data_IF_574044506665
#
_entry.id   IF_574044506665
#
_cell.length_a   1.000
_cell.length_b   1.000
_cell.length_c   1.000
_cell.angle_alpha   90.00
_cell.angle_beta   90.00
_cell.angle_gamma   90.00
#
_symmetry.space_group_name_H-M   'P 1'
#
loop_
_entity.id
_entity.type
_entity.pdbx_description
1 polymer ?
#
# COMPACT_ATOMS: atom_id res chain seq x y z
N UNK A 1 18.73 -31.37 13.90
CA UNK A 1 19.01 -29.90 14.68
C UNK A 1 18.35 -28.18 13.41
N UNK A 2 17.83 -28.26 14.24
CA UNK A 2 17.33 -27.00 13.27
C UNK A 2 16.10 -26.42 14.24
N UNK A 3 16.99 -25.39 15.06
CA UNK A 3 16.02 -24.68 15.64
C UNK A 3 16.60 -22.68 15.99
N UNK A 4 16.92 -22.55 14.95
CA UNK A 4 17.04 -21.26 14.77
C UNK A 4 16.18 -20.15 14.23
N UNK A 5 15.06 -20.84 13.49
CA UNK A 5 14.34 -19.82 11.99
C UNK A 5 13.14 -19.00 13.23
N UNK A 6 12.34 -19.40 14.28
CA UNK A 6 11.36 -19.00 15.32
C UNK A 6 11.43 -18.06 15.76
N UNK A 7 12.77 -16.88 16.20
CA UNK A 7 12.93 -15.95 16.84
C UNK A 7 13.26 -14.68 15.83
N UNK A 8 13.13 -15.12 14.61
CA UNK A 8 13.58 -13.81 14.03
C UNK A 8 12.26 -13.80 13.70
N UNK A 9 11.05 -14.45 13.25
CA UNK A 9 9.59 -14.17 12.78
C UNK A 9 9.00 -13.49 13.38
N UNK A 10 9.05 -13.52 14.95
CA UNK A 10 8.10 -13.06 15.67
C UNK A 10 8.53 -11.68 15.85
N UNK A 11 9.33 -11.00 15.83
CA UNK A 11 9.75 -9.54 15.88
C UNK A 11 9.16 -8.29 14.54
N UNK A 12 8.51 -8.81 13.68
CA UNK A 12 8.23 -7.74 12.92
C UNK A 12 7.01 -6.80 13.03
N UNK A 13 6.32 -6.99 14.10
CA UNK A 13 5.11 -6.76 14.89
C UNK A 13 5.49 -5.27 15.71
N UNK A 14 7.35 -5.37 16.09
CA UNK A 14 7.61 -4.59 16.63
C UNK A 14 8.70 -3.50 16.03
N UNK A 15 8.52 -3.47 14.37
CA UNK A 15 9.33 -2.52 13.96
C UNK A 15 8.17 -1.74 12.53
N UNK A 16 8.65 -1.07 12.10
CA UNK A 16 7.72 -0.13 11.26
C UNK A 16 6.99 -0.39 10.08
N UNK A 17 5.84 -0.57 9.80
CA UNK A 17 4.94 0.62 10.33
C UNK A 17 4.11 -0.02 11.64
N UNK A 18 4.35 -1.18 12.55
CA UNK A 18 3.11 -1.63 13.13
C UNK A 18 3.48 -1.11 14.68
N UNK A 19 4.62 -0.59 14.81
CA UNK A 19 5.71 0.51 16.12
C UNK A 19 6.83 0.95 15.86
N UNK A 20 7.06 1.93 16.65
CA UNK A 20 8.27 2.68 16.45
C UNK A 20 9.59 1.45 16.83
N UNK A 21 10.95 1.47 16.51
CA UNK A 21 11.95 1.20 16.99
C UNK A 21 12.46 1.23 18.23
N UNK A 22 12.93 0.95 19.23
CA UNK A 22 13.61 1.34 20.52
C UNK A 22 14.33 2.54 19.62
N UNK A 23 14.30 3.97 21.19
CA UNK A 23 15.03 5.06 20.45
C UNK A 23 15.16 5.96 19.29
N UNK A 24 13.83 5.61 18.86
CA UNK A 24 13.16 6.29 17.62
C UNK A 24 12.63 7.63 18.01
N UNK A 25 13.32 8.87 17.06
CA UNK A 25 12.49 9.97 16.91
C UNK A 25 11.22 10.12 17.21
N UNK A 26 10.16 10.91 17.96
CA UNK A 26 9.01 10.93 17.90
C UNK A 26 8.14 11.06 16.72
N UNK A 27 7.47 10.16 16.35
CA UNK A 27 6.82 10.32 15.33
C UNK A 27 5.76 11.25 14.50
N UNK A 28 6.46 12.18 13.54
CA UNK A 28 5.65 13.43 13.07
C UNK A 28 4.53 12.75 12.69
N UNK A 29 3.23 13.58 13.37
CA UNK A 29 1.72 13.04 12.56
C UNK A 29 1.17 14.05 11.49
N UNK A 30 1.55 13.55 10.04
CA UNK A 30 1.31 14.54 8.96
C UNK A 30 0.19 14.00 8.60
N UNK A 31 -0.69 12.87 8.18
CA UNK A 31 -1.43 12.75 7.66
C UNK A 31 -2.20 11.60 8.00
N UNK A 32 -3.56 11.72 8.69
CA UNK A 32 -4.54 10.07 9.15
C UNK A 32 -4.94 9.35 8.10
N UNK A 33 -4.69 8.11 8.43
CA UNK A 33 -5.45 7.35 7.41
C UNK A 33 -6.43 6.67 8.75
N UNK A 34 -7.39 5.80 7.55
CA UNK A 34 -8.43 5.03 8.76
C UNK A 34 -9.00 4.16 7.56
N UNK A 35 -9.47 2.77 8.15
CA UNK A 35 -10.31 2.00 7.87
C UNK A 35 -11.97 2.76 7.73
N UNK A 36 -12.86 1.80 6.94
CA UNK A 36 -14.37 1.97 7.07
C UNK A 36 -14.87 2.68 8.63
N UNK A 37 -14.96 1.16 8.95
CA UNK A 37 -14.96 0.83 10.58
C UNK A 37 -14.50 2.21 11.50
N UNK A 38 -13.08 2.47 11.43
CA UNK A 38 -12.27 3.47 12.43
C UNK A 38 -11.57 2.82 13.04
N UNK A 39 -12.05 1.71 13.25
CA UNK A 39 -11.05 0.66 14.07
C UNK A 39 -9.51 0.95 13.58
N UNK A 40 -9.25 1.01 12.68
CA UNK A 40 -7.92 0.36 12.19
C UNK A 40 -7.66 2.03 12.01
N UNK A 41 -6.71 2.24 12.45
CA UNK A 41 -5.83 3.77 11.89
C UNK A 41 -4.33 3.69 11.92
N UNK A 42 -3.94 4.88 11.10
CA UNK A 42 -2.07 4.91 10.88
C UNK A 42 -2.08 6.33 10.31
N UNK A 43 -1.04 6.86 10.96
CA UNK A 43 -0.30 8.06 10.42
C UNK A 43 0.75 7.82 9.42
N UNK A 44 0.92 9.08 8.77
CA UNK A 44 2.07 9.38 7.65
C UNK A 44 2.99 10.53 8.09
N UNK A 45 4.21 10.14 8.54
CA UNK A 45 5.02 11.56 9.07
C UNK A 45 5.69 11.96 7.76
N UNK A 46 5.87 11.43 6.29
CA UNK A 46 5.97 11.75 5.00
C UNK A 46 4.93 12.81 4.54
N UNK A 47 5.62 13.84 3.67
CA UNK A 47 4.50 15.11 2.81
C UNK A 47 4.10 14.19 1.67
N UNK A 48 5.17 13.50 0.87
CA UNK A 48 4.66 13.18 -0.41
C UNK A 48 4.86 11.95 -0.77
N UNK A 49 4.23 11.13 -1.24
CA UNK A 49 4.63 9.53 -1.79
C UNK A 49 6.19 9.82 -2.69
N UNK A 50 7.29 8.22 -2.41
CA UNK A 50 7.91 8.24 -3.11
C UNK A 50 7.12 7.99 -4.91
N UNK A 51 6.60 7.61 -4.85
CA UNK A 51 5.48 7.18 -6.13
C UNK A 51 4.19 7.08 -6.09
N UNK A 52 3.35 7.04 -6.97
CA UNK A 52 2.10 7.30 -6.72
C UNK A 52 1.47 6.36 -8.35
N UNK A 53 1.29 5.18 -8.27
CA UNK A 53 0.43 4.69 -9.74
C UNK A 53 -0.80 4.09 -9.64
N UNK A 54 -1.63 3.53 -11.32
CA UNK A 54 -2.83 3.12 -10.79
C UNK A 54 -2.00 1.49 -11.58
N UNK A 55 -2.41 0.75 -10.61
CA UNK A 55 -2.41 -0.59 -11.27
C UNK A 55 -2.82 -0.96 -12.01
N UNK A 56 -3.37 -1.66 -13.12
CA UNK A 56 -4.47 -2.38 -13.96
C UNK A 56 -3.94 -3.81 -14.02
N UNK A 57 -3.04 -4.58 -13.03
CA UNK A 57 -3.11 -5.76 -13.17
C UNK A 57 -4.12 -6.63 -12.69
N UNK A 58 -4.25 -8.06 -12.87
CA UNK A 58 -5.24 -9.07 -12.78
C UNK A 58 -5.41 -9.46 -11.46
N UNK A 59 -4.45 -9.31 -10.84
CA UNK A 59 -4.56 -9.48 -9.06
C UNK A 59 -5.06 -8.29 -8.82
N UNK A 60 -4.57 -6.99 -8.75
CA UNK A 60 -5.46 -5.89 -7.97
C UNK A 60 -6.52 -5.76 -8.29
N UNK A 61 -7.25 -5.83 -9.82
CA UNK A 61 -8.66 -5.97 -9.86
C UNK A 61 -9.15 -6.82 -9.05
N UNK A 62 -9.36 -8.43 -8.79
CA UNK A 62 -9.42 -9.37 -7.74
C UNK A 62 -9.83 -9.10 -6.66
N UNK A 63 -8.49 -8.43 -6.08
CA UNK A 63 -8.26 -8.40 -4.74
C UNK A 63 -9.08 -7.05 -3.98
N UNK A 64 -9.77 -6.07 -5.31
CA UNK A 64 -9.79 -5.10 -5.13
C UNK A 64 -11.44 -5.16 -5.34
N UNK A 65 -11.94 -5.67 -6.19
CA UNK A 65 -13.11 -6.12 -6.76
C UNK A 65 -13.46 -4.76 -6.99
N UNK A 66 -12.49 -4.02 -8.09
CA UNK A 66 -12.29 -2.64 -8.66
C UNK A 66 -11.65 -2.59 -10.31
N UNK A 67 -11.66 -1.93 -11.18
CA UNK A 67 -10.78 -1.82 -12.58
C UNK A 67 -9.45 -1.68 -12.73
N UNK A 68 -9.26 -1.47 -11.20
CA UNK A 68 -7.06 -0.65 -10.92
C UNK A 68 -7.49 -0.37 -9.45
N UNK A 69 -6.27 -0.74 -8.95
CA UNK A 69 -6.05 0.39 -7.55
C UNK A 69 -4.79 1.06 -7.73
N UNK A 70 -5.11 2.44 -7.02
CA UNK A 70 -4.59 3.42 -6.54
C UNK A 70 -3.35 3.16 -5.90
N UNK A 71 -2.14 2.74 -6.00
CA UNK A 71 -1.10 3.10 -4.80
C UNK A 71 -0.35 3.98 -4.78
N UNK A 72 -0.30 4.13 -3.45
CA UNK A 72 0.85 5.51 -3.36
C UNK A 72 2.21 4.72 -1.81
N UNK A 73 3.06 4.46 -2.98
CA UNK A 73 4.44 4.03 -2.42
C UNK A 73 5.17 4.97 -0.98
N UNK A 74 5.58 4.16 -0.02
CA UNK A 74 6.18 4.93 1.17
C UNK A 74 7.13 3.67 1.62
N UNK A 75 8.71 4.41 2.21
CA UNK A 75 8.84 3.49 3.10
C UNK A 75 8.49 3.06 4.20
N UNK A 76 9.22 1.91 4.86
CA UNK A 76 7.89 1.25 6.40
C UNK A 76 7.48 2.27 7.59
N UNK A 77 8.67 3.05 7.63
CA UNK A 77 9.54 3.83 8.07
C UNK A 77 8.76 5.20 8.23
N UNK A 78 7.93 5.43 7.03
CA UNK A 78 7.18 6.90 6.44
C UNK A 78 5.71 6.49 7.43
N UNK A 79 5.17 5.20 8.11
CA UNK A 79 4.06 4.76 8.52
C UNK A 79 4.17 4.38 9.66
N UNK A 80 2.78 4.68 10.04
CA UNK A 80 2.90 3.83 12.23
C UNK A 80 1.35 3.81 12.34
N UNK A 81 0.83 2.51 12.84
CA UNK A 81 -0.47 2.27 13.20
C UNK A 81 -0.67 2.60 14.59
N UNK A 82 -1.74 3.25 14.83
CA UNK A 82 -1.74 3.76 15.88
C UNK A 82 -1.80 2.57 17.46
N UNK A 83 -2.73 1.58 16.90
CA UNK A 83 -2.95 0.12 17.66
C UNK A 83 -1.71 -0.93 17.36
N UNK A 84 -0.34 -0.74 16.75
CA UNK A 84 0.14 -1.83 16.06
C UNK A 84 -0.37 -2.77 15.18
N UNK A 85 -0.30 -4.22 15.09
CA UNK A 85 -1.30 -5.08 14.85
C UNK A 85 -2.69 -5.24 15.08
N UNK A 86 -3.01 -4.64 16.20
CA UNK A 86 -4.76 -4.58 16.50
C UNK A 86 -5.18 -4.71 15.34
N UNK A 87 -6.03 -5.42 15.39
CA UNK A 87 -7.26 -5.37 13.94
C UNK A 87 -7.22 -5.50 12.96
N UNK A 88 -5.65 -5.90 12.45
CA UNK A 88 -5.24 -6.52 11.19
C UNK A 88 -5.56 -7.74 11.21
N UNK A 89 -5.69 -8.02 9.60
CA UNK A 89 -5.15 -9.23 9.61
C UNK A 89 -4.94 -8.86 7.71
N UNK A 90 -3.70 -10.21 7.69
CA UNK A 90 -2.96 -10.69 6.44
C UNK A 90 -3.28 -11.66 5.78
N UNK A 91 -2.79 -11.51 4.21
CA UNK A 91 -3.09 -12.39 3.44
C UNK A 91 -2.16 -12.11 1.83
N UNK A 92 -1.35 -13.43 2.18
CA UNK A 92 -0.58 -13.46 1.10
C UNK A 92 -0.88 -13.61 0.01
N UNK A 93 -1.11 -13.14 -1.07
CA UNK A 93 -2.33 -13.49 -2.25
C UNK A 93 -1.27 -14.33 -3.42
N UNK A 94 0.37 -14.68 -3.24
CA UNK A 94 1.11 -15.37 -4.03
C UNK A 94 0.61 -16.52 -3.45
N UNK A 95 0.76 -17.43 -1.97
CA UNK A 95 0.30 -18.79 -1.61
C UNK A 95 -0.49 -18.88 -1.49
N UNK A 96 -1.72 -17.58 -1.47
CA UNK A 96 -2.96 -17.90 -1.17
C UNK A 96 -3.37 -18.51 0.48
N UNK A 97 -2.48 -17.63 1.74
CA UNK A 97 -2.61 -18.39 2.70
C UNK A 97 -2.68 -17.06 3.63
N UNK A 98 -3.38 -17.45 4.71
CA UNK A 98 -3.29 -16.25 5.91
C UNK A 98 -2.19 -15.71 6.70
N UNK A 99 -1.94 -15.04 7.07
CA UNK A 99 -0.60 -14.70 8.00
C UNK A 99 -0.22 -13.73 7.08
N UNK A 100 1.60 -12.82 8.18
CA UNK A 100 2.16 -12.07 7.34
C UNK A 100 3.35 -12.70 6.91
N UNK A 101 2.98 -13.19 5.73
CA UNK A 101 4.25 -13.74 5.10
C UNK A 101 4.42 -12.81 3.84
N UNK A 102 6.03 -12.26 3.53
CA UNK A 102 5.80 -10.91 2.45
C UNK A 102 5.92 -11.69 1.28
N UNK A 103 5.63 -10.46 -0.01
CA UNK A 103 4.43 -9.81 0.22
C UNK A 103 3.02 -10.17 1.05
N UNK A 104 2.78 -8.92 1.23
CA UNK A 104 1.12 -9.56 1.81
C UNK A 104 0.18 -8.20 1.68
N UNK A 105 -0.75 -8.72 1.58
CA UNK A 105 -2.15 -8.00 1.64
C UNK A 105 -2.80 -6.90 3.20
N UNK A 106 -2.71 -6.42 3.63
CA UNK A 106 -3.22 -5.74 5.23
C UNK A 106 -4.17 -5.17 4.63
N UNK A 107 -5.80 -5.77 5.99
CA UNK A 107 -6.81 -5.36 6.10
C UNK A 107 -7.52 -5.31 7.38
N UNK A 108 -8.49 -4.68 7.27
CA UNK A 108 -9.17 -4.56 8.68
C UNK A 108 -9.83 -5.59 9.15
N UNK A 109 -9.78 -6.03 10.18
CA UNK A 109 -9.98 -7.54 10.80
C UNK A 109 -11.90 -7.39 10.64
N UNK A 110 -12.19 -6.48 11.08
CA UNK A 110 -13.64 -5.96 10.99
C UNK A 110 -14.79 -5.82 9.39
N UNK A 111 -14.36 -4.62 9.25
CA UNK A 111 -14.89 -3.93 8.02
C UNK A 111 -14.31 -4.17 6.67
N UNK A 112 -13.35 -5.31 6.72
CA UNK A 112 -12.64 -5.94 5.59
C UNK A 112 -11.59 -4.70 4.69
N UNK A 113 -11.90 -3.24 5.10
CA UNK A 113 -11.62 -2.63 4.25
C UNK A 113 -9.74 -2.85 3.73
N UNK A 114 -9.18 -2.73 2.78
CA UNK A 114 -8.06 -3.19 2.54
C UNK A 114 -6.91 -1.87 2.21
N UNK A 115 -5.90 -1.74 3.47
CA UNK A 115 -5.60 -0.59 4.10
C UNK A 115 -4.28 -0.09 3.34
N UNK A 116 -3.87 -1.44 3.02
CA UNK A 116 -2.12 -1.41 2.37
C UNK A 116 -1.27 -2.83 1.19
N UNK A 117 -0.73 -2.76 0.49
CA UNK A 117 0.04 -4.20 0.39
C UNK A 117 1.49 -3.68 0.87
N UNK A 118 1.88 -4.51 1.93
CA UNK A 118 2.89 -4.42 2.37
C UNK A 118 4.25 -5.59 1.40
N UNK A 119 5.18 -4.56 1.25
CA UNK A 119 6.08 -5.49 0.88
C UNK A 119 7.58 -5.63 1.77
N UNK A 120 8.41 -6.31 1.46
CA UNK A 120 9.64 -6.42 2.12
C UNK A 120 10.63 -4.87 2.96
N UNK A 121 10.13 -4.24 1.55
CA UNK A 121 11.04 -3.37 2.10
C UNK A 121 9.70 -1.89 2.07
N UNK A 122 8.79 -1.52 1.16
CA UNK A 122 8.25 -0.59 1.05
C UNK A 122 6.43 -1.13 1.75
N UNK A 123 5.52 0.09 1.48
CA UNK A 123 4.52 -0.05 2.03
C UNK A 123 3.78 0.60 0.67
N UNK A 124 2.84 -0.55 0.15
CA UNK A 124 1.93 0.62 -1.65
C UNK A 124 0.65 1.04 -0.28
N UNK A 125 0.01 1.99 0.14
CA UNK A 125 -1.02 2.42 0.65
C UNK A 125 -1.67 2.86 0.05
N UNK A 126 -3.71 2.89 0.23
CA UNK A 126 -4.43 3.35 -0.74
C UNK A 126 -4.45 4.67 -0.27
N UNK A 127 -4.55 6.09 -1.25
CA UNK A 127 -4.74 7.37 -0.94
C UNK A 127 -5.71 7.90 -0.67
N UNK A 128 -6.98 6.85 -0.48
CA UNK A 128 -8.46 6.78 -0.45
C UNK A 128 -8.48 7.30 0.77
N UNK A 129 -8.10 6.16 1.82
CA UNK A 129 -8.59 5.85 3.16
C UNK A 129 -7.63 7.34 3.99
N UNK A 130 -6.99 7.83 3.34
CA UNK A 130 -6.40 9.59 4.08
C UNK A 130 -7.40 10.78 4.12
N UNK A 131 -6.72 11.28 5.49
CA UNK A 131 -8.01 12.54 5.16
C UNK A 131 -6.77 14.28 4.91
N UNK A 132 -6.92 13.82 3.22
CA UNK A 132 -6.35 14.70 2.62
C UNK A 132 -7.59 16.26 2.21
N UNK A 133 -7.27 17.49 3.19
CA UNK A 133 -7.86 17.99 3.41
C UNK A 133 -8.35 19.25 2.50
N UNK A 134 -7.40 19.41 1.39
CA UNK A 134 -7.32 20.59 0.52
C UNK A 134 -6.65 19.47 -0.88
N UNK A 135 -6.51 20.63 -1.80
CA UNK A 135 -6.47 20.19 -3.05
C UNK A 135 -4.68 19.85 -3.38
N UNK A 136 -4.19 20.80 -2.79
CA UNK A 136 -2.47 20.63 -2.82
C UNK A 136 -2.33 19.40 -2.13
N UNK A 137 -2.75 18.76 -1.04
CA UNK A 137 -2.65 17.27 -0.37
C UNK A 137 -2.97 16.57 -1.80
N UNK A 138 -4.21 16.41 -2.29
CA UNK A 138 -4.58 15.50 -3.41
C UNK A 138 -3.63 15.18 -4.21
N UNK A 139 -3.29 16.72 -4.64
CA UNK A 139 -2.03 16.52 -5.36
C UNK A 139 -0.85 16.19 -5.50
N UNK A 140 -0.49 16.39 -4.28
CA UNK A 140 1.13 15.22 -4.36
C UNK A 140 0.88 13.38 -4.03
N UNK A 141 -0.13 13.16 -4.04
CA UNK A 141 -0.48 11.50 -4.14
C UNK A 141 -1.17 11.54 -5.24
N UNK A 142 -1.48 12.55 -6.30
CA UNK A 142 -1.91 11.70 -7.35
C UNK A 142 -0.55 11.23 -8.65
N UNK A 143 -1.40 9.98 -9.08
CA UNK A 143 -1.07 9.16 -9.93
C UNK A 143 0.01 9.72 -11.05
N UNK A 144 1.55 9.28 -11.16
CA UNK A 144 1.91 9.62 -12.56
C UNK A 144 2.15 8.77 -13.23
N UNK A 145 1.39 7.63 -13.41
CA UNK A 145 1.30 7.00 -14.68
C UNK A 145 0.28 5.56 -14.53
N UNK A 146 0.30 4.82 -15.41
CA UNK A 146 -0.52 4.09 -15.09
C UNK A 146 0.40 2.77 -15.53
N UNK A 147 0.50 1.35 -14.74
CA UNK A 147 1.28 -0.04 -14.91
C UNK A 147 0.67 -1.10 -15.13
N UNK A 148 0.88 -2.04 -15.90
CA UNK A 148 0.10 -3.30 -16.33
C UNK A 148 -1.40 -2.85 -17.26
N UNK A 149 -1.20 -1.34 -18.00
CA UNK A 149 -2.30 -1.40 -18.29
C UNK A 149 -3.08 -2.03 -19.74
N UNK A 150 -2.25 -2.92 -19.99
CA UNK A 150 -2.47 -3.95 -21.29
C UNK A 150 -4.14 -5.23 -20.46
N UNK A 151 -4.06 -4.68 -19.09
CA UNK A 151 -4.95 -5.86 -18.14
C UNK A 151 -5.46 -4.91 -17.90
N UNK A 152 -6.18 -3.81 -18.55
CA UNK A 152 -7.12 -2.67 -17.99
C UNK A 152 -8.25 -3.31 -18.98
N UNK A 153 -9.52 -3.14 -17.63
CA UNK A 153 -10.76 -3.82 -17.98
C UNK A 153 -11.39 -1.94 -18.41
N UNK A 154 -11.05 -0.81 -17.87
CA UNK A 154 -11.81 0.27 -18.66
C UNK A 154 -10.74 1.11 -19.33
N UNK A 155 -10.58 1.98 -20.37
CA UNK A 155 -9.61 2.87 -21.00
C UNK A 155 -9.30 4.05 -20.09
N UNK A 156 -8.72 4.87 -20.21
CA UNK A 156 -8.47 6.15 -19.17
C UNK A 156 -8.08 6.48 -19.94
N UNK A 157 -8.43 8.21 -20.98
CA UNK A 157 -7.63 9.25 -21.53
C UNK A 157 -7.30 10.23 -20.83
N UNK A 158 -6.18 9.60 -19.89
CA UNK A 158 -5.80 11.12 -18.97
C UNK A 158 -4.59 11.77 -19.57
N UNK A 159 -4.24 11.02 -20.39
CA UNK A 159 -2.45 11.60 -21.04
C UNK A 159 -1.78 11.31 -20.15
N UNK A 160 -1.70 10.55 -19.00
CA UNK A 160 -0.60 10.02 -18.31
C UNK A 160 0.12 8.90 -19.14
N UNK A 161 1.29 8.43 -19.29
CA UNK A 161 2.13 7.41 -19.19
C UNK A 161 1.33 5.80 -18.51
N UNK A 162 1.23 5.43 -20.11
CA UNK A 162 0.86 3.69 -19.55
C UNK A 162 1.46 3.36 -19.99
N UNK A 163 2.19 2.02 -19.25
CA UNK A 163 3.06 1.08 -19.19
C UNK A 163 2.56 -0.63 -19.48
N UNK A 164 2.81 -1.34 -19.98
CA UNK A 164 2.42 -2.42 -20.40
C UNK A 164 2.75 -3.67 -19.16
N UNK A 165 3.83 -3.13 -18.67
CA UNK A 165 3.91 -4.15 -17.14
C UNK A 165 4.20 -3.00 -15.90
N UNK A 166 6.07 -2.97 -15.65
CA UNK A 166 5.82 -2.11 -14.37
C UNK A 166 6.57 -0.70 -15.43
N UNK A 167 6.72 0.25 -14.86
CA UNK A 167 6.84 1.62 -14.99
C UNK A 167 8.52 1.31 -15.03
N UNK A 168 9.21 2.41 -16.24
CA UNK A 168 10.53 2.19 -16.82
C UNK A 168 11.34 1.34 -16.83
N UNK A 169 10.56 -0.40 -17.09
CA UNK A 169 11.23 -1.28 -17.25
C UNK A 169 10.29 -2.34 -18.10
N UNK A 170 9.32 -1.78 -18.57
CA UNK A 170 8.37 -2.24 -19.73
C UNK A 170 7.92 -1.49 -20.91
N UNK A 171 7.44 -1.85 -22.10
CA UNK A 171 7.18 -1.19 -23.38
C UNK A 171 6.21 -0.15 -22.63
N UNK A 172 6.29 1.71 -23.02
CA UNK A 172 5.39 2.58 -22.71
C UNK A 172 4.25 2.46 -24.37
N UNK A 173 3.18 1.96 -24.02
CA UNK A 173 1.82 1.98 -24.61
C UNK A 173 1.63 3.29 -25.34
N UNK A 174 1.78 3.81 -26.73
CA UNK A 174 0.88 4.64 -27.35
C UNK A 174 -0.14 4.98 -27.00
N UNK A 175 -1.17 6.23 -26.50
CA UNK A 175 -2.23 5.97 -26.56
C UNK A 175 -3.01 5.57 -27.81
N UNK A 176 -3.65 4.65 -27.57
CA UNK A 176 -4.32 4.21 -28.73
C UNK A 176 -5.70 5.09 -28.59
N UNK A 177 -5.94 5.66 -29.93
CA UNK A 177 -7.24 6.37 -29.95
C UNK A 177 -8.32 5.86 -29.52
#
# INVERSE_FOLDING_TARGET
MAATDSHVAQTWHQRPPYAQGPGAEPFEKKYEGKCHCGRVKYWLNREAPLSSKYCHCRGCQLLHGAPFQWAAIFHKEDMLFENGTKDLVFYNSGECTLGHDLPCKVSCAHCRSPIFDEGRRMVLLFPTLLRLNDKAQRDLFYPQCHIFYSARVVDIPDGKPKWDGLDSSSLLLDDMP
#
